data_IF_927435173199
#
_entry.id   IF_927435173199
#
_cell.length_a   1.000
_cell.length_b   1.000
_cell.length_c   1.000
_cell.angle_alpha   90.00
_cell.angle_beta   90.00
_cell.angle_gamma   90.00
#
_symmetry.space_group_name_H-M   'P 1'
#
loop_
_entity.id
_entity.type
_entity.pdbx_description
1 polymer ?
#
# COMPACT_ATOMS: atom_id res chain seq x y z
N UNK A 1 -8.67 -13.98 3.36
CA UNK A 1 -9.13 -12.56 3.03
C UNK A 1 -10.43 -12.13 4.62
N UNK A 2 -9.87 -10.96 4.80
CA UNK A 2 -10.86 -10.22 5.38
C UNK A 2 -11.86 -9.55 4.82
N UNK A 3 -11.79 -8.94 3.38
CA UNK A 3 -13.08 -8.57 2.85
C UNK A 3 -13.81 -9.52 1.74
N UNK A 4 -14.96 -9.07 1.28
CA UNK A 4 -15.45 -9.93 0.04
C UNK A 4 -14.71 -9.30 -1.26
N UNK A 5 -14.82 -9.90 -2.14
CA UNK A 5 -14.00 -9.77 -3.36
C UNK A 5 -14.45 -8.62 -4.43
N UNK A 6 -15.98 -8.72 -3.83
CA UNK A 6 -16.72 -7.25 -4.79
C UNK A 6 -16.98 -5.66 -4.18
N UNK A 7 -16.28 -6.02 -2.89
CA UNK A 7 -15.94 -4.40 -1.73
C UNK A 7 -15.74 -3.48 -3.00
N UNK A 8 -16.60 -2.30 -2.99
CA UNK A 8 -16.13 -1.07 -3.58
C UNK A 8 -15.04 -0.02 -2.86
N UNK A 9 -15.97 0.12 -1.76
CA UNK A 9 -15.15 0.88 -0.66
C UNK A 9 -15.40 0.51 1.15
N UNK A 10 -14.45 0.68 1.40
CA UNK A 10 -14.02 -0.19 2.87
C UNK A 10 -13.27 1.27 3.95
N UNK A 11 -14.31 1.07 4.84
CA UNK A 11 -14.26 1.71 6.42
C UNK A 11 -13.70 1.20 6.49
N UNK A 12 -12.10 1.18 7.50
CA UNK A 12 -11.44 0.03 8.52
C UNK A 12 -11.64 0.95 9.69
N UNK A 13 -12.18 0.08 10.95
CA UNK A 13 -11.97 0.57 12.07
C UNK A 13 -11.25 1.66 13.01
N UNK A 14 -11.71 2.83 13.25
CA UNK A 14 -10.27 3.83 13.89
C UNK A 14 -9.24 3.37 15.11
N UNK A 15 -10.16 1.90 15.87
CA UNK A 15 -8.65 1.51 16.42
C UNK A 15 -7.66 0.89 16.22
N UNK A 16 -7.94 0.44 14.95
CA UNK A 16 -6.94 -0.66 13.96
C UNK A 16 -6.25 -0.07 13.59
N UNK A 17 -4.85 -0.90 14.48
CA UNK A 17 -3.61 -0.33 14.51
C UNK A 17 -2.82 -1.18 13.29
N UNK A 18 -3.32 -2.22 12.75
CA UNK A 18 -2.57 -2.83 11.77
C UNK A 18 -3.76 -3.78 10.78
N UNK A 19 -3.39 -3.38 9.63
CA UNK A 19 -4.39 -3.76 8.66
C UNK A 19 -3.25 -4.95 8.27
N UNK A 20 -4.12 -6.48 8.67
CA UNK A 20 -3.42 -7.51 8.52
C UNK A 20 -2.74 -8.01 7.34
N UNK A 21 -2.06 -9.09 7.42
CA UNK A 21 -1.53 -9.78 5.90
C UNK A 21 -2.73 -10.73 5.36
N UNK A 22 -2.85 -10.16 4.21
CA UNK A 22 -3.54 -11.08 3.02
C UNK A 22 -5.28 -10.21 3.41
N UNK A 23 -5.06 -8.93 3.94
CA UNK A 23 -6.27 -8.43 4.84
C UNK A 23 -7.38 -8.09 3.56
N UNK A 24 -7.29 -7.53 2.48
CA UNK A 24 -7.40 -7.39 1.27
C UNK A 24 -7.36 -7.88 -0.37
N UNK A 25 -6.30 -8.98 -0.11
CA UNK A 25 -6.29 -9.70 -1.18
C UNK A 25 -7.09 -10.02 -2.29
N UNK A 26 -6.37 -9.81 -3.43
CA UNK A 26 -7.37 -9.83 -4.42
C UNK A 26 -9.08 -9.14 -4.33
N UNK A 27 -9.46 -7.94 -3.54
CA UNK A 27 -10.41 -7.17 -3.56
C UNK A 27 -10.65 -6.23 -5.28
N UNK A 28 -10.49 -6.81 -6.10
CA UNK A 28 -9.92 -6.53 -7.75
C UNK A 28 -10.90 -5.20 -7.61
N UNK A 29 -12.31 -5.53 -7.47
CA UNK A 29 -13.23 -3.91 -7.23
C UNK A 29 -12.94 -3.08 -5.98
N UNK A 30 -12.09 -3.02 -5.07
CA UNK A 30 -11.88 -1.85 -4.15
C UNK A 30 -10.98 -0.25 -5.13
N UNK A 31 -11.99 0.36 -4.85
CA UNK A 31 -11.63 1.74 -5.25
C UNK A 31 -11.15 2.55 -4.52
N UNK A 32 -11.65 2.45 -3.53
CA UNK A 32 -11.05 3.17 -2.52
C UNK A 32 -11.02 2.77 -0.79
N UNK A 33 -10.37 3.07 0.07
CA UNK A 33 -10.33 2.97 1.21
C UNK A 33 -9.78 4.02 2.76
N UNK A 34 -10.89 3.84 3.59
CA UNK A 34 -10.45 4.92 4.57
C UNK A 34 -9.67 4.01 5.36
N UNK A 35 -8.40 4.45 5.64
CA UNK A 35 -7.07 4.18 6.83
C UNK A 35 -7.43 4.95 7.72
N UNK A 36 -7.42 3.76 9.15
CA UNK A 36 -7.89 4.57 10.41
C UNK A 36 -6.19 5.23 10.79
N UNK A 37 -6.39 6.59 11.55
CA UNK A 37 -5.61 7.46 11.51
C UNK A 37 -4.54 6.94 13.18
N UNK A 38 -4.61 5.57 13.80
CA UNK A 38 -3.83 5.10 14.38
C UNK A 38 -3.36 3.59 13.42
N UNK A 39 -3.05 3.88 12.21
CA UNK A 39 -2.50 2.61 11.83
C UNK A 39 -1.22 2.55 12.13
N UNK A 40 -0.41 1.66 12.47
CA UNK A 40 1.10 1.40 13.02
C UNK A 40 1.41 0.61 11.22
N UNK A 41 0.91 -0.29 10.93
CA UNK A 41 1.55 -1.42 10.12
C UNK A 41 0.84 -1.71 9.22
N UNK A 42 1.07 -1.57 7.82
CA UNK A 42 0.18 -2.64 6.66
C UNK A 42 1.24 -4.29 6.23
N UNK A 43 0.57 -4.81 6.68
CA UNK A 43 0.82 -6.06 6.47
C UNK A 43 1.08 -6.81 5.27
N UNK A 44 1.61 -8.04 4.86
CA UNK A 44 2.39 -8.56 4.15
C UNK A 44 0.95 -9.02 3.18
N UNK A 45 0.79 -8.50 1.70
CA UNK A 45 0.52 -9.05 0.84
C UNK A 45 -1.14 -8.35 0.86
N UNK A 46 -1.11 -7.11 1.77
CA UNK A 46 -2.26 -6.69 2.48
C UNK A 46 -3.60 -6.18 1.32
N UNK A 47 -3.27 -5.40 0.49
CA UNK A 47 -3.65 -4.63 -1.16
C UNK A 47 -3.38 -5.49 -2.02
N UNK A 48 -2.72 -6.69 -2.16
CA UNK A 48 -2.42 -7.44 -3.15
C UNK A 48 -3.49 -7.70 -4.22
N UNK A 49 -3.24 -7.19 -6.04
CA UNK A 49 -3.95 -7.30 -6.69
C UNK A 49 -5.51 -6.37 -6.35
N UNK A 50 -5.60 -5.53 -5.73
CA UNK A 50 -6.82 -4.85 -5.70
C UNK A 50 -6.52 -3.47 -6.57
N UNK A 51 -6.89 -4.67 -7.92
CA UNK A 51 -6.68 -3.57 -9.31
C UNK A 51 -7.06 -2.29 -9.28
N UNK A 52 -8.15 -1.96 -8.80
CA UNK A 52 -8.83 -0.68 -8.82
C UNK A 52 -8.75 0.04 -8.17
N UNK A 53 -7.51 0.11 -6.67
CA UNK A 53 -7.85 1.28 -5.84
C UNK A 53 -6.76 2.13 -6.22
N UNK A 54 -7.59 3.69 -6.01
CA UNK A 54 -6.68 4.72 -7.10
C UNK A 54 -6.04 5.50 -5.97
N UNK A 55 -6.51 5.70 -4.95
CA UNK A 55 -5.35 6.22 -3.93
C UNK A 55 -5.63 5.81 -2.74
N UNK A 56 -4.05 5.85 -1.80
CA UNK A 56 -3.94 5.68 -0.67
C UNK A 56 -3.33 6.80 0.11
N UNK A 57 -4.00 7.04 1.32
CA UNK A 57 -3.03 8.03 2.70
C UNK A 57 -2.90 7.14 3.85
N UNK A 58 -1.82 6.95 3.88
CA UNK A 58 -1.53 6.49 4.97
C UNK A 58 -1.27 7.78 6.56
N UNK A 59 -1.73 6.86 7.00
CA UNK A 59 -1.15 8.38 8.76
C UNK A 59 0.23 8.15 8.87
N UNK A 60 0.47 9.43 9.82
CA UNK A 60 1.71 9.57 10.14
C UNK A 60 2.11 8.73 11.51
N UNK A 61 1.33 7.50 12.21
CA UNK A 61 1.76 6.41 13.08
C UNK A 61 2.22 5.70 12.07
N UNK A 62 1.88 5.51 10.93
CA UNK A 62 2.71 4.57 9.78
C UNK A 62 4.41 4.06 9.99
N UNK A 63 4.55 3.14 10.63
CA UNK A 63 5.78 2.61 10.54
C UNK A 63 6.55 1.60 9.97
N UNK A 64 5.89 0.67 9.24
CA UNK A 64 5.88 0.06 8.50
C UNK A 64 5.08 -0.74 7.54
N UNK A 65 5.51 -0.69 5.68
CA UNK A 65 4.95 -1.25 4.73
C UNK A 65 5.30 -2.35 4.87
N UNK A 66 4.62 -3.83 4.82
CA UNK A 66 5.46 -5.03 4.21
C UNK A 66 5.64 -5.50 3.07
N UNK A 67 6.16 -6.46 2.93
CA UNK A 67 6.55 -7.12 1.74
C UNK A 67 5.23 -7.09 0.57
N UNK A 68 5.07 -6.62 -0.79
CA UNK A 68 4.52 -6.62 -1.69
C UNK A 68 3.10 -6.22 -1.44
N UNK A 69 2.57 -5.54 -0.03
CA UNK A 69 1.68 -4.91 0.15
C UNK A 69 0.37 -4.42 -0.62
N UNK A 70 1.28 -3.85 -1.65
CA UNK A 70 0.50 -3.30 -2.78
C UNK A 70 1.03 -3.44 -4.29
N UNK A 71 1.20 -4.69 -4.39
CA UNK A 71 1.49 -4.93 -5.57
C UNK A 71 0.50 -5.69 -6.09
N UNK A 72 0.65 -5.29 -7.77
CA UNK A 72 -0.33 -5.28 -8.73
C UNK A 72 -1.90 -4.61 -8.80
N UNK A 73 -1.67 -3.23 -7.71
CA UNK A 73 -2.58 -2.51 -7.57
C UNK A 73 -2.21 -1.63 -8.73
N UNK A 74 -2.92 -1.69 -10.24
CA UNK A 74 -2.68 -1.35 -11.49
C UNK A 74 -3.16 0.10 -11.62
N UNK A 75 -4.15 0.36 -11.22
CA UNK A 75 -4.69 1.54 -11.06
C UNK A 75 -4.42 2.58 -10.06
N UNK A 76 -3.97 2.36 -8.97
CA UNK A 76 -3.01 2.98 -7.85
C UNK A 76 -1.97 4.10 -8.68
N UNK A 77 -3.27 5.47 -8.97
CA UNK A 77 -2.34 6.93 -8.83
C UNK A 77 -1.28 7.81 -8.47
N UNK A 78 -1.91 7.46 -7.16
CA UNK A 78 -0.71 7.86 -5.82
C UNK A 78 -0.97 7.07 -4.42
N UNK A 79 0.05 7.32 -3.82
CA UNK A 79 0.30 6.64 -2.06
C UNK A 79 1.04 7.80 -1.33
N UNK A 80 0.68 8.17 -0.75
CA UNK A 80 1.59 9.33 0.15
C UNK A 80 2.15 8.47 1.53
N UNK A 81 3.40 8.26 1.50
CA UNK A 81 3.73 7.20 2.67
C UNK A 81 4.69 8.73 3.30
N UNK A 82 4.34 8.64 5.03
CA UNK A 82 4.00 10.24 5.55
C UNK A 82 5.34 9.52 6.46
N UNK A 83 6.22 10.76 6.86
CA UNK A 83 7.13 11.27 7.70
C UNK A 83 6.82 10.59 8.67
N UNK A 84 7.73 9.29 9.11
CA UNK A 84 7.65 8.07 10.37
C UNK A 84 7.44 6.89 9.88
N UNK A 85 7.16 6.65 8.49
CA UNK A 85 7.65 5.55 8.08
C UNK A 85 9.45 4.84 8.11
N UNK A 86 9.51 4.01 8.72
CA UNK A 86 11.06 3.62 8.54
C UNK A 86 10.84 2.86 7.89
N UNK A 87 10.74 1.45 7.46
CA UNK A 87 10.89 0.37 6.59
C UNK A 87 9.81 0.58 5.82
N UNK A 88 10.14 0.31 3.96
CA UNK A 88 9.41 -0.34 3.12
C UNK A 88 10.08 -1.94 2.57
N UNK A 89 9.37 -2.69 2.74
CA UNK A 89 9.60 -3.82 2.53
C UNK A 89 9.87 -4.54 1.31
N UNK A 90 9.96 -5.42 0.50
CA UNK A 90 10.26 -5.68 -0.52
C UNK A 90 8.79 -5.34 -1.91
N UNK A 91 9.39 -4.95 -2.82
CA UNK A 91 8.25 -4.98 -4.07
C UNK A 91 6.97 -4.81 -3.61
N UNK A 92 6.80 -3.64 -2.87
CA UNK A 92 5.47 -2.90 -2.46
C UNK A 92 4.51 -2.65 -2.99
N UNK A 93 5.30 -1.87 -4.35
CA UNK A 93 4.69 -1.20 -5.34
C UNK A 93 4.72 -1.72 -6.87
N UNK A 94 5.35 -3.29 -6.74
CA UNK A 94 5.30 -4.04 -7.95
C UNK A 94 4.44 -3.85 -8.62
N UNK A 95 4.21 -3.56 -10.04
CA UNK A 95 3.55 -3.60 -11.09
C UNK A 95 2.26 -2.84 -10.64
N UNK A 96 2.53 -1.72 -9.75
CA UNK A 96 1.38 -0.55 -10.02
C UNK A 96 1.80 0.41 -11.10
N UNK A 97 1.31 -0.22 -12.38
CA UNK A 97 1.91 0.32 -13.57
C UNK A 97 1.28 2.43 -13.66
N UNK A 98 0.18 2.94 -13.01
CA UNK A 98 -0.07 3.84 -12.89
C UNK A 98 0.64 4.66 -12.07
N UNK A 99 1.25 4.58 -11.16
CA UNK A 99 1.78 4.83 -9.72
C UNK A 99 2.74 5.88 -10.62
N UNK A 100 2.87 6.70 -10.72
CA UNK A 100 3.77 8.12 -11.15
C UNK A 100 4.84 8.83 -10.38
N UNK A 101 4.09 9.13 -9.49
CA UNK A 101 5.09 9.90 -8.25
C UNK A 101 4.90 8.80 -6.79
N UNK A 102 6.02 8.20 -6.21
CA UNK A 102 5.92 8.18 -4.25
C UNK A 102 6.78 9.11 -4.21
N UNK A 103 6.58 9.58 -3.26
CA UNK A 103 7.48 10.55 -2.27
C UNK A 103 7.79 9.74 -1.33
N UNK A 104 9.07 9.70 -0.92
CA UNK A 104 9.54 8.91 0.13
C UNK A 104 9.96 9.94 1.50
N UNK A 105 9.57 9.60 2.73
CA UNK A 105 9.72 10.24 3.65
C UNK A 105 11.18 10.16 4.04
N UNK A 106 12.01 11.32 4.87
CA UNK A 106 13.16 11.35 5.18
C UNK A 106 13.49 10.53 5.93
N UNK A 107 12.60 9.95 7.11
CA UNK A 107 13.02 8.84 8.05
C UNK A 107 13.00 7.53 7.51
N UNK A 108 13.26 7.14 6.00
CA UNK A 108 12.94 5.71 5.92
C UNK A 108 14.41 5.08 5.89
N UNK A 109 14.34 4.36 6.26
CA UNK A 109 15.85 3.47 6.83
C UNK A 109 16.11 2.75 5.75
N UNK A 110 15.19 1.56 5.75
CA UNK A 110 15.60 0.62 4.55
C UNK A 110 14.04 0.70 3.32
N UNK A 111 14.66 0.27 1.74
CA UNK A 111 14.16 0.00 0.70
C UNK A 111 14.69 -1.37 0.69
N UNK A 112 14.28 -2.44 0.81
CA UNK A 112 14.72 -3.67 0.76
C UNK A 112 13.95 -3.91 -1.09
N UNK A 113 14.97 -4.34 -1.78
CA UNK A 113 14.93 -4.57 -3.21
C UNK A 113 13.65 -3.83 -3.99
N UNK A 114 13.47 -3.01 -4.50
CA UNK A 114 12.26 -2.50 -5.77
C UNK A 114 13.01 -2.54 -7.28
N UNK A 115 13.50 -3.68 -7.61
CA UNK A 115 13.09 -3.99 -8.99
C UNK A 115 11.96 -3.78 -10.05
N UNK A 116 11.91 -2.53 -10.01
CA UNK A 116 10.48 -2.15 -10.77
C UNK A 116 10.41 -3.06 -11.71
N UNK A 117 9.90 -4.07 -12.54
CA UNK A 117 9.77 -4.53 -13.45
C UNK A 117 8.88 -3.65 -14.61
N UNK A 118 8.67 -2.71 -14.31
CA UNK A 118 8.33 -1.68 -15.52
C UNK A 118 9.39 -0.97 -16.15
N UNK A 119 9.32 -1.15 -17.20
CA UNK A 119 9.90 -0.30 -18.64
C UNK A 119 10.68 1.20 -18.22
N UNK A 120 10.29 1.57 -17.21
CA UNK A 120 10.73 3.10 -16.92
C UNK A 120 11.61 3.14 -15.64
N UNK A 121 12.82 3.29 -15.91
CA UNK A 121 14.22 3.62 -15.21
C UNK A 121 14.09 5.24 -14.41
N UNK A 122 12.51 5.57 -13.48
CA UNK A 122 12.60 5.63 -12.42
C UNK A 122 13.70 5.36 -11.82
N UNK A 123 14.30 5.94 -11.12
CA UNK A 123 15.47 5.44 -10.19
C UNK A 123 14.53 6.35 -8.49
N UNK A 124 13.73 4.85 -7.86
CA UNK A 124 13.35 5.30 -6.51
C UNK A 124 14.44 5.34 -5.59
#
# INVERSE_FOLDING_TARGET
SFAPADVTHVIVHPSVKEIGNLAFYSCHELRSITIPKKLEIVGEYAFLSCRKLLNVELPTTTKQIKKLAFRDCTELTSIVIPEGVEVVDEWVFSRCKKLADVKLPSTLKEIKENKGSGRYGGNW
#
